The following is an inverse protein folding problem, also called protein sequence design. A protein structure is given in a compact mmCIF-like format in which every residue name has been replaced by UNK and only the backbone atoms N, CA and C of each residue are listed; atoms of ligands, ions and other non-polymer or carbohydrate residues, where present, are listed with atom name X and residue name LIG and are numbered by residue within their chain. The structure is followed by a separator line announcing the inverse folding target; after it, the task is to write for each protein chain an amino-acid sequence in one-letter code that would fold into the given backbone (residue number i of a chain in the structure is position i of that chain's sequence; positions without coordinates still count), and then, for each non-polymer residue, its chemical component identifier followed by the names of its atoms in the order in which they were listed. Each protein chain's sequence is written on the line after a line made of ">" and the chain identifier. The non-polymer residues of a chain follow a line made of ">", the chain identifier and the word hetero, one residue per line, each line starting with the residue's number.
data_IF_872375767315
#
_entry.id   IF_872375767315
#
_cell.length_a   1.000
_cell.length_b   1.000
_cell.length_c   1.000
_cell.angle_alpha   90.00
_cell.angle_beta   90.00
_cell.angle_gamma   90.00
#
_symmetry.space_group_name_H-M   'P 1'
#
loop_
_entity.id
_entity.type
_entity.pdbx_description
1 polymer ?
#
# COMPACT_ATOMS: atom_id res chain seq x y z
N UNK A 1 71.59 31.27 20.83
CA UNK A 1 71.75 32.46 20.78
C UNK A 1 70.41 33.17 19.83
N UNK A 2 69.98 34.03 21.05
CA UNK A 2 69.07 35.04 20.58
C UNK A 2 68.11 35.08 19.35
N UNK A 3 66.79 35.56 19.77
CA UNK A 3 65.61 35.87 18.81
C UNK A 3 66.16 37.22 18.18
N UNK A 4 66.09 37.36 17.01
CA UNK A 4 65.58 38.13 15.71
C UNK A 4 66.09 37.85 14.49
N UNK A 5 65.74 36.82 14.23
CA UNK A 5 65.46 36.33 12.35
C UNK A 5 63.98 35.15 12.20
N UNK A 6 63.35 35.57 12.74
CA UNK A 6 62.02 34.84 12.78
C UNK A 6 60.99 35.67 12.61
N UNK A 7 61.08 36.73 11.33
CA UNK A 7 60.38 38.10 11.32
C UNK A 7 60.01 38.07 9.81
N UNK A 8 60.91 38.12 8.61
CA UNK A 8 60.43 38.21 7.09
C UNK A 8 59.37 37.04 6.97
N UNK A 9 58.90 35.81 7.05
CA UNK A 9 58.41 34.29 6.77
C UNK A 9 56.86 34.36 7.13
N UNK A 10 56.11 35.76 7.91
CA UNK A 10 54.93 35.59 8.74
C UNK A 10 53.76 36.74 8.47
N UNK A 11 54.90 37.50 7.32
CA UNK A 11 53.75 38.62 7.04
C UNK A 11 53.02 39.14 5.73
N UNK A 12 53.07 37.98 5.15
CA UNK A 12 52.94 37.77 3.94
C UNK A 12 51.83 36.48 3.43
N UNK A 13 51.05 36.14 4.21
CA UNK A 13 49.20 35.89 3.67
C UNK A 13 48.71 35.87 4.93
N UNK A 14 48.63 37.60 5.69
CA UNK A 14 47.43 38.05 6.65
C UNK A 14 46.75 38.91 5.27
N UNK A 15 46.09 38.56 4.09
CA UNK A 15 44.45 38.78 3.80
C UNK A 15 44.10 38.19 2.70
N UNK A 16 43.49 36.81 3.31
CA UNK A 16 42.33 36.54 2.08
C UNK A 16 42.26 35.20 2.69
N UNK A 17 41.28 35.83 4.11
CA UNK A 17 40.28 34.73 4.83
C UNK A 17 39.64 34.61 3.82
N UNK A 18 38.28 33.31 4.03
CA UNK A 18 37.24 33.22 3.19
C UNK A 18 37.59 32.43 1.25
N UNK A 19 37.97 31.57 1.92
CA UNK A 19 37.33 30.55 0.98
C UNK A 19 38.42 29.13 0.55
N UNK A 20 38.06 27.90 0.84
CA UNK A 20 38.65 26.99 0.74
C UNK A 20 39.55 26.13 1.84
N UNK A 21 38.77 25.90 2.78
CA UNK A 21 39.64 24.97 4.20
C UNK A 21 38.64 23.75 4.28
N UNK A 22 39.59 22.52 3.77
CA UNK A 22 39.77 21.11 4.51
C UNK A 22 38.48 20.46 4.39
N UNK A 23 38.45 19.39 3.84
CA UNK A 23 37.75 18.13 4.46
C UNK A 23 38.49 16.79 3.96
N UNK A 24 40.12 16.66 4.51
CA UNK A 24 40.54 15.20 4.34
C UNK A 24 40.13 14.62 5.66
N UNK A 25 39.44 13.79 5.95
CA UNK A 25 39.30 13.29 7.42
C UNK A 25 37.93 13.11 7.70
N UNK A 26 36.89 11.82 7.11
CA UNK A 26 36.05 11.10 7.30
C UNK A 26 36.26 9.71 6.63
N UNK A 27 36.67 8.41 7.24
CA UNK A 27 36.65 7.48 6.63
C UNK A 27 35.37 6.72 7.28
N UNK A 28 34.12 6.09 6.31
CA UNK A 28 33.22 5.36 6.39
C UNK A 28 31.89 5.86 7.12
N UNK A 29 31.08 7.06 6.37
CA UNK A 29 29.36 7.01 6.83
C UNK A 29 28.85 6.99 5.78
N UNK A 30 28.96 6.06 5.09
CA UNK A 30 27.98 5.81 3.60
C UNK A 30 26.99 5.47 4.09
N UNK A 31 26.25 5.96 5.40
CA UNK A 31 24.95 6.37 5.43
C UNK A 31 23.85 6.78 3.96
N UNK A 32 23.27 5.43 3.25
CA UNK A 32 22.92 5.32 2.15
C UNK A 32 21.33 6.77 2.70
N UNK A 33 21.28 7.57 1.65
CA UNK A 33 20.74 8.67 1.41
C UNK A 33 19.20 7.59 1.41
N UNK A 34 18.46 7.49 1.71
CA UNK A 34 16.69 6.68 1.30
C UNK A 34 16.44 7.45 -0.09
N UNK A 35 16.13 6.69 -0.47
CA UNK A 35 15.60 7.20 -1.94
C UNK A 35 14.45 7.45 -1.66
N UNK A 36 13.72 8.49 -1.12
CA UNK A 36 12.66 8.81 -0.47
C UNK A 36 11.51 9.02 -1.69
N UNK A 37 11.96 8.56 -3.05
CA UNK A 37 10.87 8.21 -3.92
C UNK A 37 10.31 6.84 -4.14
N UNK A 38 11.08 6.28 -3.92
CA UNK A 38 11.06 4.24 -4.32
C UNK A 38 10.22 3.71 -3.82
N UNK A 39 9.24 3.88 -2.70
CA UNK A 39 8.17 4.16 -2.02
C UNK A 39 6.87 4.51 -2.73
N UNK A 40 5.99 4.14 -2.10
CA UNK A 40 4.28 4.14 -2.66
C UNK A 40 4.76 6.19 -1.50
N UNK A 41 3.85 6.89 -2.33
CA UNK A 41 3.54 8.39 -1.76
C UNK A 41 2.41 8.04 -1.37
N UNK A 42 1.22 7.40 -1.43
CA UNK A 42 0.03 7.34 -0.96
C UNK A 42 -0.79 6.49 -0.75
N UNK A 43 -1.40 5.85 -0.15
CA UNK A 43 -2.54 5.29 0.17
C UNK A 43 -4.23 5.92 -0.68
N UNK A 44 -4.35 5.65 -1.63
CA UNK A 44 -5.65 6.40 -2.10
C UNK A 44 -6.97 5.87 -1.89
N UNK A 45 -6.93 4.26 -1.77
CA UNK A 45 -8.20 3.94 -0.95
C UNK A 45 -7.69 2.28 -0.34
N UNK A 46 -8.56 1.85 0.81
CA UNK A 46 -8.73 1.00 1.40
C UNK A 46 -9.86 0.22 1.25
N UNK A 47 -10.13 -1.19 1.88
CA UNK A 47 -11.40 -1.72 1.53
C UNK A 47 -11.02 -2.77 2.76
N UNK A 48 -11.42 -2.62 3.91
CA UNK A 48 -11.29 -3.50 4.80
C UNK A 48 -12.11 -5.11 4.79
N UNK A 49 -11.71 -6.36 4.33
CA UNK A 49 -12.23 -7.68 4.64
C UNK A 49 -13.08 -7.60 6.08
N UNK A 50 -13.56 -8.98 6.27
CA UNK A 50 -13.73 -9.31 7.59
C UNK A 50 -12.53 -9.94 7.98
N UNK A 51 -12.23 -10.50 9.33
CA UNK A 51 -11.22 -10.94 10.27
C UNK A 51 -9.65 -10.22 9.85
N UNK A 52 -10.20 -9.02 10.02
CA UNK A 52 -8.55 -8.25 10.28
C UNK A 52 -7.76 -7.93 11.64
N UNK A 53 -8.48 -8.72 12.47
CA UNK A 53 -8.01 -8.71 13.88
C UNK A 53 -6.73 -9.34 14.64
N UNK A 54 -6.36 -9.95 13.45
CA UNK A 54 -4.97 -10.21 14.08
C UNK A 54 -3.59 -9.38 13.38
N UNK A 55 -3.87 -8.22 12.48
CA UNK A 55 -2.62 -7.63 12.18
C UNK A 55 -3.07 -6.10 11.66
N UNK A 56 -3.40 -5.56 13.17
CA UNK A 56 -3.59 -3.72 12.76
C UNK A 56 -4.40 -3.84 11.74
N UNK A 57 -5.88 -3.50 11.54
CA UNK A 57 -6.40 -3.36 10.85
C UNK A 57 -7.52 -1.75 10.34
N UNK A 58 -8.56 -1.64 10.57
CA UNK A 58 -8.78 -0.24 10.35
C UNK A 58 -8.80 0.68 11.59
N UNK A 59 -8.65 0.14 12.66
CA UNK A 59 -7.94 1.35 13.94
C UNK A 59 -6.60 1.43 13.94
N UNK A 60 -5.76 1.23 13.41
CA UNK A 60 -4.30 1.25 13.58
C UNK A 60 -3.72 2.72 13.47
N UNK A 61 -3.39 2.95 14.50
CA UNK A 61 -2.87 4.87 14.97
C UNK A 61 -1.96 5.39 13.54
N UNK A 62 -0.85 4.70 13.11
CA UNK A 62 -0.23 4.53 12.14
C UNK A 62 -0.24 4.42 10.25
N UNK A 63 -1.85 3.78 10.64
CA UNK A 63 -2.15 4.01 8.97
C UNK A 63 -2.61 6.04 8.79
N UNK A 64 -2.16 5.78 7.58
CA UNK A 64 -1.40 5.23 6.54
C UNK A 64 0.05 5.16 6.59
N UNK A 65 0.61 5.50 7.54
CA UNK A 65 1.94 5.59 7.34
C UNK A 65 2.89 4.35 7.29
N UNK A 66 2.35 3.28 7.75
CA UNK A 66 2.81 1.41 8.02
C UNK A 66 3.14 1.19 6.82
N UNK A 67 2.24 1.54 5.31
CA UNK A 67 2.52 1.00 4.42
C UNK A 67 3.24 2.07 3.53
N UNK A 68 3.70 3.04 3.33
CA UNK A 68 3.99 3.96 2.66
C UNK A 68 6.16 4.33 3.01
N UNK A 69 6.44 3.19 3.44
CA UNK A 69 7.62 3.24 3.96
C UNK A 69 8.57 2.11 3.44
N UNK A 70 9.55 2.23 4.04
CA UNK A 70 10.30 0.96 3.89
C UNK A 70 9.97 -0.71 4.19
N UNK A 71 10.00 -1.74 3.79
CA UNK A 71 9.71 -2.58 4.94
C UNK A 71 10.14 -2.86 5.51
N UNK A 72 9.40 -3.27 7.03
CA UNK A 72 10.22 -3.65 8.53
C UNK A 72 11.72 -4.05 8.74
N UNK A 73 12.20 -2.76 8.92
CA UNK A 73 13.82 -3.03 8.71
C UNK A 73 14.75 -4.18 10.38
N UNK A 74 13.44 -4.70 10.95
CA UNK A 74 13.85 -5.88 11.78
C UNK A 74 13.19 -6.43 11.42
N UNK A 75 12.59 -7.56 10.42
CA UNK A 75 11.82 -8.23 9.76
C UNK A 75 12.74 -9.05 9.35
N UNK A 76 12.64 -10.55 9.65
CA UNK A 76 13.47 -11.90 9.66
C UNK A 76 12.90 -12.78 8.49
N UNK A 77 13.35 -13.60 7.68
CA UNK A 77 13.08 -14.48 6.97
C UNK A 77 12.16 -15.65 7.63
N UNK A 78 12.75 -15.64 9.08
CA UNK A 78 12.31 -16.93 9.74
C UNK A 78 11.04 -16.20 11.05
N UNK A 79 11.12 -15.16 11.22
CA UNK A 79 10.00 -14.47 12.28
C UNK A 79 9.44 -13.52 11.79
N UNK A 80 7.94 -13.22 12.44
CA UNK A 80 7.17 -12.85 11.68
C UNK A 80 7.54 -11.05 12.49
N UNK A 81 7.02 -10.09 11.67
CA UNK A 81 6.67 -8.40 12.39
C UNK A 81 5.73 -8.85 12.82
N UNK A 82 5.31 -8.20 14.21
CA UNK A 82 4.24 -7.90 15.05
C UNK A 82 4.07 -6.40 15.36
N UNK A 83 4.93 -5.17 14.68
CA UNK A 83 4.86 -3.73 14.92
C UNK A 83 3.90 -3.17 13.82
N UNK A 84 2.87 -2.29 14.89
CA UNK A 84 1.85 -1.95 14.41
C UNK A 84 2.66 -0.47 13.63
N UNK A 85 3.53 -0.11 13.15
CA UNK A 85 3.88 1.41 12.75
C UNK A 85 4.42 0.89 11.49
N UNK A 86 4.69 -1.04 11.33
CA UNK A 86 5.16 -1.43 9.72
C UNK A 86 4.36 -2.06 9.15
N UNK A 87 3.03 -2.66 9.80
CA UNK A 87 1.76 -3.24 9.05
C UNK A 87 0.95 -3.06 8.65
N UNK A 88 -0.35 -3.63 7.87
CA UNK A 88 -1.30 -3.67 7.66
C UNK A 88 -2.47 -4.35 7.19
N UNK A 89 -2.81 -5.30 7.82
CA UNK A 89 -3.87 -6.19 8.13
C UNK A 89 -5.01 -6.37 6.93
N UNK A 90 -5.65 -6.32 5.53
CA UNK A 90 -6.31 -5.94 5.12
C UNK A 90 -8.03 -6.74 5.48
N UNK A 91 -8.00 -7.45 5.94
CA UNK A 91 -9.17 -8.51 6.19
C UNK A 91 -8.88 -9.26 4.97
N UNK A 92 -9.87 -10.11 5.35
CA UNK A 92 -10.54 -11.35 4.43
C UNK A 92 -11.19 -10.65 2.97
N UNK A 93 -10.68 -10.44 1.60
CA UNK A 93 -10.76 -10.38 0.48
C UNK A 93 -10.58 -8.37 0.67
N UNK A 94 -10.15 -8.47 1.50
CA UNK A 94 -9.76 -6.54 1.85
C UNK A 94 -8.46 -5.81 0.65
N UNK A 95 -8.34 -5.03 0.30
CA UNK A 95 -8.48 -4.07 -0.56
C UNK A 95 -7.39 -3.23 -0.58
N UNK A 96 -6.04 -2.64 -0.78
CA UNK A 96 -5.73 -1.63 -0.30
C UNK A 96 -5.31 -1.44 -2.06
N UNK A 97 -5.25 0.16 -2.16
CA UNK A 97 -4.39 0.89 -3.92
C UNK A 97 -3.15 2.11 -3.00
N UNK A 98 -2.52 1.94 -3.49
CA UNK A 98 -1.22 2.54 -3.29
C UNK A 98 -0.82 3.77 -4.58
N UNK A 99 -0.56 4.68 -4.56
CA UNK A 99 -0.27 5.42 -5.66
C UNK A 99 1.44 5.81 -5.52
N UNK A 100 1.96 6.06 -6.63
CA UNK A 100 4.05 6.75 -6.50
C UNK A 100 3.35 7.65 -7.85
N UNK A 101 4.16 9.00 -6.72
CA UNK A 101 4.09 10.14 -8.17
C UNK A 101 4.60 10.20 -8.67
N UNK A 102 6.16 8.86 -8.90
CA UNK A 102 7.35 9.19 -9.93
C UNK A 102 6.44 7.60 -10.75
N UNK A 103 6.03 7.85 -11.68
CA UNK A 103 6.01 6.44 -12.00
C UNK A 103 6.57 5.42 -12.53
N UNK A 104 6.20 3.95 -11.66
CA UNK A 104 6.81 3.02 -12.19
C UNK A 104 6.68 2.47 -13.67
N UNK A 105 8.09 2.05 -14.10
CA UNK A 105 8.47 2.34 -15.63
C UNK A 105 8.92 0.72 -15.81
N UNK A 106 8.86 0.34 -16.63
CA UNK A 106 9.05 -1.02 -17.51
C UNK A 106 10.36 -1.35 -18.08
N UNK A 107 10.93 -1.83 -17.76
CA UNK A 107 12.23 -1.76 -17.97
C UNK A 107 12.88 -3.65 -18.31
N UNK A 108 13.81 -4.02 -18.43
CA UNK A 108 14.13 -5.35 -18.14
C UNK A 108 14.34 -6.38 -16.73
N UNK A 109 13.47 -7.05 -16.62
CA UNK A 109 13.11 -7.46 -15.78
C UNK A 109 12.12 -6.70 -14.80
N UNK A 110 11.63 -7.07 -13.43
CA UNK A 110 11.07 -6.90 -12.54
C UNK A 110 11.55 -5.53 -12.35
N UNK A 111 9.75 -4.51 -11.78
CA UNK A 111 9.75 -3.28 -11.83
C UNK A 111 9.41 -2.79 -10.39
N UNK A 112 8.91 -3.55 -9.53
CA UNK A 112 8.25 -2.93 -8.25
C UNK A 112 8.38 -4.34 -7.61
N UNK A 113 8.49 -4.70 -6.08
CA UNK A 113 8.05 -5.74 -4.99
C UNK A 113 7.04 -5.23 -4.18
N UNK A 114 6.48 -6.45 -3.92
CA UNK A 114 5.75 -6.59 -3.03
C UNK A 114 5.92 -6.99 -1.56
N UNK A 115 6.15 -6.72 -0.28
CA UNK A 115 5.87 -6.77 1.16
C UNK A 115 5.00 -7.17 1.81
N UNK A 116 4.97 -8.33 2.32
CA UNK A 116 4.37 -9.13 3.37
C UNK A 116 4.97 -9.32 4.73
N UNK A 117 4.37 -9.82 5.51
CA UNK A 117 5.00 -10.70 6.94
C UNK A 117 5.19 -12.23 6.65
N UNK A 118 5.17 -12.32 5.94
CA UNK A 118 5.52 -13.76 5.52
C UNK A 118 6.79 -14.44 6.28
N UNK A 119 6.89 -15.45 6.78
CA UNK A 119 7.59 -16.17 7.46
C UNK A 119 7.97 -18.16 6.95
N UNK A 120 9.29 -18.43 6.51
CA UNK A 120 9.61 -19.91 6.75
C UNK A 120 9.70 -20.43 8.36
N UNK A 121 8.14 -21.38 8.48
CA UNK A 121 8.29 -22.31 9.59
C UNK A 121 9.36 -22.93 9.80
N UNK A 122 10.27 -22.96 11.18
CA UNK A 122 11.39 -23.43 11.56
C UNK A 122 12.87 -23.12 10.34
N UNK A 123 12.46 -21.89 9.88
CA UNK A 123 13.47 -21.52 8.91
C UNK A 123 13.33 -22.86 7.36
N UNK A 124 12.68 -23.78 7.25
CA UNK A 124 12.63 -24.35 6.42
C UNK A 124 12.18 -23.69 4.95
N UNK A 125 12.92 -23.44 4.21
CA UNK A 125 12.68 -22.54 2.63
C UNK A 125 11.56 -23.19 1.88
N UNK A 126 11.36 -24.44 2.60
CA UNK A 126 10.54 -25.01 1.70
C UNK A 126 8.65 -25.17 2.17
N UNK A 127 8.66 -24.47 3.69
CA UNK A 127 7.72 -24.50 4.22
C UNK A 127 7.31 -22.94 4.66
N UNK A 128 6.46 -22.18 4.66
CA UNK A 128 6.17 -20.63 4.87
C UNK A 128 5.14 -20.60 5.21
N UNK A 129 4.22 -19.75 6.63
CA UNK A 129 3.59 -19.04 6.50
C UNK A 129 3.19 -18.22 5.75
N UNK A 130 2.25 -17.98 5.58
CA UNK A 130 1.74 -16.97 4.53
C UNK A 130 0.34 -16.66 3.64
N UNK A 131 0.39 -15.73 3.35
CA UNK A 131 -1.42 -14.63 3.32
C UNK A 131 -0.86 -14.26 1.94
N UNK A 132 -1.79 -15.52 0.86
CA UNK A 132 -1.50 -14.60 -0.60
C UNK A 132 -2.14 -13.43 -0.98
N UNK A 133 -1.62 -12.39 -1.35
CA UNK A 133 -2.26 -11.16 -2.35
C UNK A 133 -2.30 -11.53 -3.87
N UNK A 134 -3.47 -10.51 -4.25
CA UNK A 134 -3.60 -10.73 -5.56
C UNK A 134 -2.88 -9.27 -6.03
N UNK A 135 -2.27 -9.29 -7.17
CA UNK A 135 -1.66 -7.75 -7.15
C UNK A 135 -2.40 -7.19 -8.75
N UNK A 136 -2.84 -6.05 -8.77
CA UNK A 136 -3.19 -5.57 -9.92
C UNK A 136 -2.41 -4.04 -10.02
N UNK A 137 -2.38 -3.30 -11.34
CA UNK A 137 -1.99 -2.08 -11.27
C UNK A 137 -2.43 -1.00 -12.77
N UNK A 138 -2.41 0.02 -12.20
CA UNK A 138 -3.40 1.25 -13.54
C UNK A 138 -2.27 1.87 -13.83
N UNK A 139 -2.25 2.67 -14.56
CA UNK A 139 -1.70 4.25 -15.00
C UNK A 139 -2.53 5.05 -14.69
N UNK A 140 -3.89 4.92 -14.62
CA UNK A 140 -5.13 6.23 -14.47
C UNK A 140 -5.69 5.94 -12.83
N UNK A 141 -5.70 5.12 -12.39
CA UNK A 141 -6.25 4.50 -10.99
C UNK A 141 -7.83 4.43 -11.47
N UNK A 142 -8.39 4.07 -12.71
CA UNK A 142 -9.49 3.56 -12.83
C UNK A 142 -9.35 2.47 -13.24
N UNK A 143 -8.82 1.67 -14.25
CA UNK A 143 -8.79 0.96 -14.71
C UNK A 143 -7.50 0.09 -14.10
N UNK A 144 -7.99 -1.12 -13.79
CA UNK A 144 -6.67 -2.38 -13.04
C UNK A 144 -6.70 -3.45 -13.65
N UNK A 145 -5.53 -3.87 -14.28
CA UNK A 145 -4.63 -4.79 -15.24
C UNK A 145 -4.42 -5.79 -14.28
N UNK A 146 -4.90 -6.76 -13.85
CA UNK A 146 -4.39 -8.09 -13.04
C UNK A 146 -3.18 -8.84 -13.11
N UNK A 147 -2.34 -8.98 -12.09
CA UNK A 147 -0.94 -9.83 -12.99
C UNK A 147 -2.06 -11.44 -12.93
N UNK A 148 -1.44 -12.36 -13.98
CA UNK A 148 -1.95 -13.83 -14.02
C UNK A 148 -1.14 -14.53 -13.12
N UNK A 149 -2.04 -14.91 -11.96
CA UNK A 149 -1.27 -16.29 -11.18
C UNK A 149 -1.88 -17.35 -11.74
N UNK A 150 -0.90 -18.69 -10.78
CA UNK A 150 -1.66 -19.65 -10.94
C UNK A 150 -1.36 -20.46 -9.19
N UNK A 151 -1.90 -21.50 -9.28
CA UNK A 151 -1.71 -22.25 -7.42
C UNK A 151 -1.32 -23.78 -8.26
N UNK A 152 -0.35 -24.17 -7.88
CA UNK A 152 0.11 -25.68 -7.98
C UNK A 152 -0.54 -26.54 -7.01
N UNK A 153 -1.51 -27.21 -7.12
CA UNK A 153 -2.18 -28.04 -5.89
C UNK A 153 -1.62 -29.57 -5.51
N UNK A 154 -0.78 -29.54 -7.07
CA UNK A 154 0.10 -30.86 -5.99
C UNK A 154 1.15 -30.79 -5.03
N UNK A 155 1.66 -29.47 -4.56
CA UNK A 155 2.34 -28.88 -3.90
C UNK A 155 1.81 -28.68 -2.35
N UNK A 156 2.43 -28.34 -0.79
CA UNK A 156 1.51 -28.29 0.10
C UNK A 156 1.11 -27.06 -0.10
N UNK A 157 0.58 -26.86 0.81
CA UNK A 157 -0.46 -25.56 1.16
C UNK A 157 0.57 -24.34 1.37
N UNK A 158 1.59 -24.83 2.80
CA UNK A 158 2.63 -24.04 3.02
C UNK A 158 3.95 -23.97 2.41
N UNK A 159 4.02 -24.78 1.19
CA UNK A 159 4.97 -24.51 0.27
C UNK A 159 5.24 -23.24 -0.59
N UNK A 160 5.82 -22.35 -0.86
CA UNK A 160 5.99 -20.74 -1.57
C UNK A 160 6.19 -21.29 -2.61
N UNK A 161 6.34 -21.94 -3.21
CA UNK A 161 6.24 -22.84 -4.54
C UNK A 161 4.98 -23.15 -5.28
N UNK A 162 4.33 -23.14 -4.14
CA UNK A 162 2.54 -23.55 -5.04
C UNK A 162 2.20 -22.23 -5.23
N UNK A 163 2.77 -20.95 -5.24
CA UNK A 163 1.47 -19.40 -5.52
C UNK A 163 2.53 -18.59 -6.45
N UNK A 164 2.26 -18.95 -7.45
CA UNK A 164 3.37 -18.05 -8.51
C UNK A 164 2.25 -17.23 -9.26
N UNK A 165 3.07 -15.97 -9.12
CA UNK A 165 2.15 -14.14 -9.73
C UNK A 165 1.63 -13.91 -8.51
N UNK A 166 1.52 -14.55 -7.28
CA UNK A 166 0.93 -13.95 -5.83
C UNK A 166 1.70 -13.59 -5.57
N UNK A 167 1.62 -11.87 -4.41
CA UNK A 167 2.36 -11.56 -3.29
C UNK A 167 1.87 -12.21 -2.32
N UNK A 168 3.00 -12.21 -0.93
CA UNK A 168 2.54 -12.91 0.41
C UNK A 168 3.37 -14.24 0.62
N UNK A 169 4.44 -14.52 -0.57
CA UNK A 169 4.76 -15.68 -0.64
C UNK A 169 6.16 -15.84 -0.23
N UNK A 170 6.82 -14.73 -0.18
CA UNK A 170 8.72 -14.74 -0.37
C UNK A 170 8.69 -13.90 1.21
N UNK A 171 9.54 -13.91 2.21
CA UNK A 171 9.71 -13.77 3.20
C UNK A 171 10.19 -12.50 3.21
N UNK A 172 10.61 -11.30 4.16
CA UNK A 172 11.13 -10.24 4.17
C UNK A 172 12.60 -10.58 4.61
N UNK A 173 13.43 -10.10 4.04
CA UNK A 173 14.72 -9.76 5.33
C UNK A 173 14.63 -7.97 5.04
N UNK A 174 14.44 -7.54 6.06
CA UNK A 174 14.46 -6.05 6.32
C UNK A 174 15.93 -5.27 6.28
N UNK A 175 17.21 -6.40 6.63
CA UNK A 175 18.35 -5.81 6.90
C UNK A 175 18.93 -5.44 5.36
N UNK A 176 18.20 -6.43 4.23
CA UNK A 176 19.23 -5.79 3.21
C UNK A 176 18.49 -4.85 2.09
N UNK A 177 18.91 -4.55 1.27
CA UNK A 177 18.14 -3.66 -0.12
C UNK A 177 16.81 -4.08 -0.48
N UNK A 178 16.11 -3.11 -0.04
CA UNK A 178 14.71 -3.50 -0.39
C UNK A 178 14.58 -3.22 -1.83
N UNK A 179 14.97 -3.13 -2.70
CA UNK A 179 14.81 -3.06 -4.34
C UNK A 179 15.21 -4.37 -5.03
N UNK A 180 16.28 -5.56 -3.80
CA UNK A 180 17.14 -6.64 -4.25
C UNK A 180 16.41 -7.88 -4.01
N UNK A 181 15.34 -7.79 -4.83
CA UNK A 181 14.46 -9.32 -4.69
C UNK A 181 14.85 -10.53 -5.45
N UNK A 182 14.63 -11.38 -4.64
CA UNK A 182 15.36 -12.83 -4.46
C UNK A 182 15.48 -13.37 -3.37
N UNK A 183 15.76 -14.85 -3.17
CA UNK A 183 15.40 -15.83 -1.90
C UNK A 183 16.73 -14.94 -0.87
N UNK A 184 15.41 -14.61 0.31
CA UNK A 184 16.46 -14.40 1.41
C UNK A 184 17.40 -14.65 2.14
N UNK A 185 16.81 -16.19 1.50
CA UNK A 185 17.74 -17.08 2.35
C UNK A 185 18.60 -18.31 1.52
N UNK A 186 20.23 -18.14 1.45
CA UNK A 186 20.94 -19.50 0.59
C UNK A 186 20.75 -20.27 1.82
N UNK A 187 20.94 -21.29 1.67
CA UNK A 187 21.64 -22.91 2.27
C UNK A 187 21.54 -22.64 4.16
N UNK A 188 19.83 -21.85 4.20
CA UNK A 188 20.24 -21.88 5.78
C UNK A 188 20.94 -20.05 6.46
N UNK A 189 21.20 -19.42 5.73
CA UNK A 189 22.18 -18.12 5.56
C UNK A 189 20.98 -17.09 5.52
N UNK A 190 21.46 -15.89 5.38
CA UNK A 190 20.93 -14.69 5.34
C UNK A 190 21.60 -14.75 3.79
N UNK A 191 20.56 -14.09 2.86
CA UNK A 191 21.40 -13.94 1.46
C UNK A 191 21.08 -12.00 1.48
N UNK A 192 22.04 -11.58 0.70
CA UNK A 192 22.08 -9.77 0.42
C UNK A 192 20.45 -9.47 -0.35
N UNK A 193 19.55 -10.63 -0.26
CA UNK A 193 18.30 -10.72 -0.81
C UNK A 193 17.18 -9.94 -0.56
N UNK A 194 16.25 -9.19 -0.23
CA UNK A 194 15.38 -8.67 0.36
C UNK A 194 13.82 -9.47 0.97
N UNK A 195 13.84 -10.57 0.04
CA UNK A 195 12.91 -11.22 -0.34
C UNK A 195 11.38 -10.15 -1.39
N UNK A 196 10.27 -10.97 -0.57
CA UNK A 196 9.19 -9.94 -0.99
C UNK A 196 9.45 -10.53 -2.45
N UNK A 197 8.13 -10.22 -3.07
CA UNK A 197 7.18 -10.84 -4.46
C UNK A 197 7.33 -9.73 -5.32
N UNK A 198 8.20 -10.25 -6.38
CA UNK A 198 8.53 -9.49 -7.52
C UNK A 198 7.56 -9.41 -8.70
N UNK A 199 7.11 -7.90 -9.20
CA UNK A 199 6.48 -8.08 -10.43
C UNK A 199 7.28 -6.89 -11.61
N UNK A 200 6.87 -7.86 -12.97
CA UNK A 200 7.69 -7.07 -14.43
C UNK A 200 6.47 -6.66 -15.25
N UNK A 201 6.02 -5.32 -15.39
CA UNK A 201 5.17 -4.98 -16.06
C UNK A 201 4.73 -5.34 -17.27
N UNK A 202 6.06 -5.89 -18.22
CA UNK A 202 5.85 -6.55 -19.06
C UNK A 202 5.02 -7.76 -19.27
N UNK A 203 4.76 -8.21 -18.31
CA UNK A 203 3.81 -9.73 -18.06
C UNK A 203 2.34 -9.51 -18.54
N UNK A 204 1.89 -7.80 -18.01
CA UNK A 204 0.54 -7.19 -18.08
C UNK A 204 0.47 -6.38 -19.61
N UNK A 205 1.64 -6.09 -20.00
CA UNK A 205 1.85 -5.23 -21.03
C UNK A 205 1.23 -3.60 -20.68
N UNK A 206 2.48 -3.37 -19.73
CA UNK A 206 2.13 -2.13 -19.13
C UNK A 206 3.73 -1.51 -19.64
N UNK A 207 3.45 -0.39 -20.27
CA UNK A 207 5.11 0.35 -20.36
C UNK A 207 4.95 1.58 -18.73
N UNK A 208 4.56 1.68 -18.21
CA UNK A 208 3.89 2.64 -17.02
C UNK A 208 2.93 2.57 -16.50
N UNK A 209 3.40 2.51 -14.52
CA UNK A 209 1.89 2.82 -14.05
C UNK A 209 1.98 3.71 -12.49
N UNK A 210 1.47 4.10 -12.52
CA UNK A 210 0.75 4.83 -10.91
C UNK A 210 0.17 4.22 -9.75
N UNK A 211 -0.53 3.19 -9.68
CA UNK A 211 -1.21 2.79 -8.80
C UNK A 211 -0.76 1.54 -8.85
N UNK A 212 -0.65 0.44 -7.71
CA UNK A 212 -0.55 -0.65 -7.57
C UNK A 212 -1.20 -0.63 -6.58
N UNK A 213 -2.70 -1.71 -7.13
CA UNK A 213 -3.36 -2.52 -6.15
C UNK A 213 -2.99 -4.03 -5.29
N UNK A 214 -3.83 -3.91 -4.29
CA UNK A 214 -3.29 -5.80 -3.81
C UNK A 214 -4.89 -6.10 -2.93
N UNK A 215 -5.46 -7.28 -3.02
CA UNK A 215 -6.02 -7.48 -3.08
C UNK A 215 -6.09 -8.46 -1.75
N UNK A 216 -6.35 -8.83 -0.53
CA UNK A 216 -5.92 -10.16 -0.14
C UNK A 216 -6.98 -11.37 -1.34
N UNK A 217 -5.76 -12.65 -1.43
CA UNK A 217 -6.52 -13.31 -1.95
C UNK A 217 -8.13 -14.06 -1.80
N UNK A 218 -8.16 -13.99 -0.47
CA UNK A 218 -9.24 -15.06 0.51
C UNK A 218 -9.66 -16.34 -0.45
N UNK A 219 -11.25 -16.12 -0.69
CA UNK A 219 -11.48 -17.83 -1.32
C UNK A 219 -11.12 -17.94 -2.60
N UNK A 220 -10.96 -16.86 -3.29
CA UNK A 220 -9.94 -16.83 -4.22
C UNK A 220 -8.69 -18.21 -4.37
N UNK A 221 -7.78 -18.08 -3.72
CA UNK A 221 -6.74 -18.99 -3.06
C UNK A 221 -6.58 -19.52 -1.88
N UNK A 222 -6.77 -20.92 -1.84
CA UNK A 222 -6.83 -21.89 -0.58
C UNK A 222 -4.90 -22.10 -0.48
N UNK A 223 -4.70 -20.44 0.12
CA UNK A 223 -3.47 -20.77 1.39
C UNK A 223 -2.97 -21.37 2.24
N UNK A 224 -4.09 -21.74 3.09
CA UNK A 224 -4.21 -22.47 4.42
C UNK A 224 -4.41 -21.54 5.83
N UNK A 225 -4.37 -20.24 5.46
CA UNK A 225 -5.24 -19.50 6.15
C UNK A 225 -6.52 -19.59 7.27
N UNK A 226 -6.30 -20.78 7.26
CA UNK A 226 -7.47 -21.84 8.00
C UNK A 226 -8.15 -21.00 9.31
N UNK A 227 -7.22 -20.00 9.88
CA UNK A 227 -7.59 -19.59 11.51
C UNK A 227 -7.22 -18.04 11.04
N UNK A 228 -8.07 -17.24 10.36
CA UNK A 228 -8.45 -16.23 10.28
C UNK A 228 -6.84 -15.21 10.02
N UNK A 229 -6.25 -15.65 8.74
CA UNK A 229 -5.52 -14.77 8.25
C UNK A 229 -5.82 -14.02 7.23
N UNK A 230 -4.97 -12.80 7.04
CA UNK A 230 -5.29 -11.63 6.09
C UNK A 230 -4.08 -11.17 5.45
N UNK A 231 -3.68 -10.40 4.41
CA UNK A 231 -2.26 -10.06 3.71
C UNK A 231 -1.78 -8.94 4.81
N UNK A 232 -1.03 -9.01 5.38
CA UNK A 232 -0.12 -8.18 6.23
C UNK A 232 0.84 -7.24 5.71
N UNK A 233 0.21 -6.25 4.67
CA UNK A 233 1.35 -5.33 3.89
C UNK A 233 1.95 -5.10 4.96
N UNK A 234 3.21 -5.04 4.20
CA UNK A 234 4.44 -4.10 5.03
C UNK A 234 5.01 -3.32 4.44
N UNK A 235 5.26 -3.62 3.13
CA UNK A 235 5.34 -2.36 1.59
C UNK A 235 5.45 -2.27 0.22
N UNK A 236 5.26 -1.47 -0.33
CA UNK A 236 5.63 -1.30 -2.23
C UNK A 236 6.25 -0.85 -2.40
N UNK A 237 7.74 -1.29 -3.07
CA UNK A 237 9.05 -0.51 -3.69
C UNK A 237 8.97 -0.86 -5.47
N UNK A 238 9.66 0.22 -5.50
CA UNK A 238 9.71 0.54 -7.06
C UNK A 238 11.07 0.27 -7.22
N UNK A 239 11.30 -0.70 -8.11
CA UNK A 239 12.23 -1.04 -8.56
C UNK A 239 13.06 -0.17 -9.32
N UNK A 240 12.21 -0.46 -10.81
CA UNK A 240 12.28 1.11 -11.85
C UNK A 240 11.58 2.18 -11.88
N UNK A 241 11.57 3.43 -11.38
CA UNK A 241 10.89 4.13 -11.17
C UNK A 241 11.66 5.60 -12.69
N UNK A 242 10.67 5.94 -13.16
CA UNK A 242 10.93 7.60 -14.08
C UNK A 242 11.85 8.34 -13.41
N UNK A 243 12.77 9.03 -13.59
CA UNK A 243 13.68 9.92 -13.29
C UNK A 243 12.76 11.65 -13.04
N UNK A 244 13.43 12.05 -12.05
CA UNK A 244 12.64 13.34 -11.50
C UNK A 244 12.86 14.59 -12.40
N UNK A 245 11.66 14.07 -13.62
CA UNK A 245 11.48 15.37 -14.65
C UNK A 245 10.41 15.90 -14.05
N UNK A 246 10.16 17.61 -14.34
CA UNK A 246 9.03 18.22 -13.67
C UNK A 246 7.79 18.01 -14.71
N UNK A 247 7.22 16.90 -14.42
CA UNK A 247 6.00 16.14 -14.76
C UNK A 247 4.81 17.71 -13.86
N UNK A 248 3.67 18.16 -14.62
CA UNK A 248 3.13 18.22 -13.98
C UNK A 248 2.35 17.57 -13.09
N UNK A 249 2.78 18.42 -11.81
CA UNK A 249 1.93 17.28 -10.46
C UNK A 249 0.91 16.96 -10.27
N UNK A 250 0.49 16.10 -11.12
CA UNK A 250 -1.11 15.61 -10.69
C UNK A 250 -1.44 15.27 -9.28
N UNK A 251 -2.16 16.47 -8.54
CA UNK A 251 -2.68 16.71 -7.34
C UNK A 251 -3.60 15.45 -7.54
N UNK A 252 -2.71 14.35 -6.67
CA UNK A 252 -3.17 13.32 -5.97
C UNK A 252 -3.78 13.57 -4.80
N UNK A 253 -4.68 14.36 -4.66
CA UNK A 253 -5.04 14.47 -3.27
C UNK A 253 -5.81 13.20 -2.43
N UNK A 254 -4.78 12.74 -1.46
CA UNK A 254 -5.17 11.85 -0.52
C UNK A 254 -6.81 12.30 -0.68
N UNK A 255 -7.67 11.83 -0.49
CA UNK A 255 -8.76 11.24 -0.26
C UNK A 255 -9.27 10.52 0.42
N UNK A 256 -9.30 10.88 1.94
CA UNK A 256 -10.17 10.58 2.77
C UNK A 256 -11.35 10.98 3.11
N UNK A 257 -12.56 10.23 2.93
CA UNK A 257 -13.40 10.48 3.23
C UNK A 257 -14.33 9.08 4.06
N UNK A 258 -14.85 9.76 4.70
CA UNK A 258 -16.18 8.79 5.47
C UNK A 258 -17.20 8.48 5.29
N UNK A 259 -18.04 7.56 5.00
CA UNK A 259 -19.26 7.08 4.63
C UNK A 259 -19.91 6.37 6.15
N UNK A 260 -20.99 7.08 6.79
CA UNK A 260 -21.13 6.58 7.82
C UNK A 260 -22.48 5.61 8.07
N UNK A 261 -22.74 4.72 9.08
CA UNK A 261 -24.12 3.90 8.87
C UNK A 261 -25.30 4.63 8.98
N UNK A 262 -26.12 4.18 7.98
CA UNK A 262 -27.44 5.07 7.85
C UNK A 262 -28.16 4.93 9.63
N UNK A 263 -28.88 6.48 10.06
CA UNK A 263 -29.15 6.08 10.97
C UNK A 263 -30.97 6.82 11.12
N UNK A 264 -32.01 5.69 11.32
CA UNK A 264 -31.93 4.51 12.00
C UNK A 264 -31.59 3.78 10.84
N UNK A 265 -31.13 2.56 11.53
CA UNK A 265 -31.66 1.17 10.53
C UNK A 265 -31.46 -0.38 11.34
N UNK A 266 -32.56 -0.93 11.20
CA UNK A 266 -33.18 -0.66 9.79
C UNK A 266 -34.22 0.31 10.14
N UNK A 267 -35.36 1.04 9.02
CA UNK A 267 -35.48 2.26 8.96
C UNK A 267 -37.05 2.07 8.37
N UNK A 268 -38.16 2.89 8.98
CA UNK A 268 -39.51 3.31 8.23
C UNK A 268 -40.09 4.35 8.38
N UNK A 269 -40.29 4.85 7.07
CA UNK A 269 -39.80 4.81 5.65
C UNK A 269 -39.13 5.90 5.57
N UNK A 270 -38.07 6.47 6.51
CA UNK A 270 -36.85 7.86 6.37
C UNK A 270 -35.59 7.27 7.04
N UNK A 271 -34.48 7.50 6.83
CA UNK A 271 -33.46 7.34 7.14
C UNK A 271 -32.27 8.52 7.00
N UNK A 272 -31.29 9.07 7.71
CA UNK A 272 -30.39 9.84 7.31
C UNK A 272 -28.68 8.92 7.22
N UNK A 273 -28.44 9.40 5.93
CA UNK A 273 -26.93 8.81 5.35
C UNK A 273 -25.95 9.81 5.79
N UNK A 274 -25.26 9.79 6.71
CA UNK A 274 -23.70 10.66 6.52
C UNK A 274 -22.51 10.45 5.75
N UNK A 275 -21.72 11.37 5.23
CA UNK A 275 -20.86 11.39 4.43
C UNK A 275 -19.60 12.90 4.64
N UNK A 276 -18.61 12.20 4.84
CA UNK A 276 -17.02 13.45 5.19
C UNK A 276 -16.81 13.56 4.43
N UNK A 277 -16.14 14.79 3.49
CA UNK A 277 -15.23 14.95 2.56
C UNK A 277 -14.13 16.16 3.17
N UNK A 278 -12.83 15.63 3.53
CA UNK A 278 -12.04 16.34 3.61
C UNK A 278 -11.25 17.33 2.36
N UNK A 279 -12.05 17.08 1.18
CA UNK A 279 -11.20 17.82 -0.17
C UNK A 279 -12.23 18.18 -1.02
N UNK A 280 -12.64 19.36 -1.66
CA UNK A 280 -13.64 19.59 -2.53
C UNK A 280 -13.76 18.33 -3.33
N UNK A 281 -14.37 17.70 -3.84
CA UNK A 281 -14.86 16.59 -4.41
C UNK A 281 -16.03 16.09 -5.73
N UNK A 282 -15.96 15.81 -6.65
CA UNK A 282 -17.60 15.43 -7.42
C UNK A 282 -18.01 14.10 -6.70
N UNK A 283 -19.27 14.26 -6.34
CA UNK A 283 -19.91 13.19 -5.17
C UNK A 283 -20.69 12.89 -5.80
N UNK A 284 -20.86 11.17 -6.13
CA UNK A 284 -21.99 10.77 -6.37
C UNK A 284 -23.09 9.95 -5.20
N UNK A 285 -23.89 10.03 -4.37
CA UNK A 285 -24.76 8.86 -3.66
C UNK A 285 -25.89 8.36 -4.20
N UNK A 286 -25.73 6.72 -3.91
CA UNK A 286 -26.78 6.46 -4.73
C UNK A 286 -27.33 5.44 -4.36
N UNK A 287 -28.76 4.61 -4.03
CA UNK A 287 -29.39 3.94 -3.65
C UNK A 287 -29.39 2.57 -4.38
N UNK A 288 -29.29 1.13 -4.70
CA UNK A 288 -29.49 0.28 -5.57
C UNK A 288 -29.86 -0.93 -4.93
N UNK A 289 -30.84 -1.63 -5.28
CA UNK A 289 -31.67 -2.87 -4.54
C UNK A 289 -30.47 -4.36 -4.65
N UNK A 290 -31.15 -5.32 -3.78
CA UNK A 290 -30.69 -6.51 -3.82
C UNK A 290 -30.07 -7.57 -5.24
N UNK A 291 -30.23 -6.78 -6.25
CA UNK A 291 -30.29 -7.47 -7.78
C UNK A 291 -29.12 -6.20 -8.56
N UNK A 292 -28.89 -5.55 -7.27
CA UNK A 292 -27.48 -3.63 -8.23
C UNK A 292 -28.19 -2.56 -8.89
N UNK A 293 -29.86 -2.97 -9.17
CA UNK A 293 -30.60 -1.83 -10.17
C UNK A 293 -30.26 -0.51 -9.00
N UNK A 294 -30.38 0.64 -9.38
CA UNK A 294 -30.40 1.65 -9.36
C UNK A 294 -31.80 2.40 -8.85
N UNK A 295 -32.15 2.55 -7.66
CA UNK A 295 -33.77 2.57 -6.93
C UNK A 295 -33.83 4.55 -6.59
N UNK A 296 -32.45 4.79 -6.34
CA UNK A 296 -32.63 6.42 -6.31
C UNK A 296 -31.41 6.95 -6.47
N UNK A 297 -31.24 7.94 -6.74
CA UNK A 297 -30.09 8.89 -6.44
C UNK A 297 -30.00 10.18 -5.79
N UNK A 298 -29.18 10.27 -4.62
CA UNK A 298 -29.57 11.50 -3.77
C UNK A 298 -28.39 12.61 -3.60
N UNK A 299 -27.66 12.08 -4.39
CA UNK A 299 -26.47 13.81 -4.48
C UNK A 299 -26.02 12.92 -5.80
N UNK A 300 -25.77 13.68 -6.59
CA UNK A 300 -25.02 14.20 -7.67
C UNK A 300 -24.42 15.03 -7.86
N UNK A 301 -23.07 15.93 -7.62
CA UNK A 301 -22.77 16.86 -7.03
C UNK A 301 -21.47 17.66 -6.73
N UNK A 302 -20.71 18.44 -7.52
CA UNK A 302 -19.64 18.45 -6.77
C UNK A 302 -19.41 19.88 -5.11
N UNK A 303 -18.87 18.72 -4.09
CA UNK A 303 -19.22 19.37 -3.03
C UNK A 303 -18.04 20.09 -2.12
N UNK A 304 -17.91 21.07 -1.59
CA UNK A 304 -16.69 21.33 -0.71
C UNK A 304 -16.40 20.17 0.38
N UNK A 305 -15.18 20.52 0.47
CA UNK A 305 -14.58 19.50 1.75
C UNK A 305 -15.72 19.89 3.14
N UNK A 306 -16.10 18.52 3.91
CA UNK A 306 -17.44 19.00 5.11
C UNK A 306 -18.09 17.62 5.35
N UNK A 307 -18.94 18.11 6.78
CA UNK A 307 -19.32 16.57 6.81
C UNK A 307 -21.18 17.05 6.02
N UNK A 308 -21.79 15.63 5.48
CA UNK A 308 -23.27 15.70 5.00
C UNK A 308 -24.13 14.68 5.65
N UNK A 309 -25.00 15.74 5.46
CA UNK A 309 -26.22 14.45 5.97
C UNK A 309 -27.46 14.52 4.73
N UNK A 310 -27.47 13.27 4.42
CA UNK A 310 -28.56 12.71 3.28
C UNK A 310 -29.77 12.41 4.05
N UNK A 311 -30.88 13.22 3.83
CA UNK A 311 -32.31 12.22 3.99
C UNK A 311 -33.01 11.74 3.08
N UNK A 312 -33.07 10.37 3.13
CA UNK A 312 -33.68 9.48 2.78
C UNK A 312 -35.03 9.20 2.99
N UNK A 313 -36.07 8.71 1.88
CA UNK A 313 -37.31 8.99 1.97
C UNK A 313 -37.78 7.81 1.49
N UNK A 314 -37.79 5.78 1.40
CA UNK A 314 -37.94 5.13 1.02
C UNK A 314 -39.75 4.86 1.04
N UNK A 315 -40.72 5.20 1.13
CA UNK A 315 -41.93 5.64 0.84
C UNK A 315 -42.54 4.14 0.16
N UNK A 316 -42.27 4.84 -1.43
CA UNK A 316 -42.17 4.29 -2.82
C UNK A 316 -41.93 2.53 -2.35
N UNK A 317 -40.86 2.07 -2.13
CA UNK A 317 -39.78 1.32 -2.14
C UNK A 317 -40.75 -0.39 -1.19
N UNK A 318 -40.07 -1.68 -1.53
CA UNK A 318 -40.70 -2.88 -1.10
C UNK A 318 -39.64 -2.73 0.57
N UNK A 319 -40.26 -3.71 1.54
CA UNK A 319 -39.49 -3.58 2.65
C UNK A 319 -38.32 -5.01 1.91
N UNK A 320 -37.18 -4.56 2.83
CA UNK A 320 -35.95 -5.17 2.12
C UNK A 320 -34.66 -4.83 2.43
N UNK A 321 -33.49 -5.26 1.88
CA UNK A 321 -32.12 -4.92 1.95
C UNK A 321 -32.00 -3.88 0.59
N UNK A 322 -30.98 -2.52 1.08
CA UNK A 322 -30.88 -1.94 -0.10
C UNK A 322 -28.92 -1.59 0.50
N UNK A 323 -28.46 -1.25 -0.75
CA UNK A 323 -26.86 -0.81 -0.93
C UNK A 323 -26.90 0.62 -0.74
N UNK A 324 -26.44 1.87 -0.57
CA UNK A 324 -26.34 2.56 -0.97
C UNK A 324 -24.89 3.36 -1.00
N UNK A 325 -24.53 3.65 -2.02
CA UNK A 325 -22.52 3.92 -2.30
C UNK A 325 -22.59 5.09 -2.29
N UNK A 326 -21.64 6.16 -1.95
CA UNK A 326 -20.71 7.27 -2.05
C UNK A 326 -19.81 6.19 -2.98
N UNK A 327 -19.71 7.46 -4.14
CA UNK A 327 -18.56 7.58 -4.90
C UNK A 327 -18.01 9.03 -4.94
N UNK A 328 -16.71 9.16 -4.64
CA UNK A 328 -15.81 10.69 -5.06
C UNK A 328 -15.00 10.55 -5.81
N UNK A 329 -15.44 10.90 -6.62
CA UNK A 329 -14.05 10.89 -8.33
C UNK A 329 -13.88 9.14 -8.65
N UNK A 330 -12.71 8.62 -8.20
CA UNK A 330 -12.26 7.06 -8.53
C UNK A 330 -12.81 6.38 -7.09
N UNK A 331 -12.69 6.84 -5.83
CA UNK A 331 -13.71 6.25 -4.74
C UNK A 331 -14.73 5.74 -5.09
N UNK A 332 -15.08 4.37 -3.98
CA UNK A 332 -16.82 4.62 -3.92
C UNK A 332 -16.53 3.39 -2.58
N UNK A 333 -17.51 3.80 -1.76
CA UNK A 333 -17.94 3.56 -0.30
C UNK A 333 -19.42 2.71 -0.40
N UNK A 334 -19.47 1.40 -0.44
CA UNK A 334 -20.68 0.59 0.10
C UNK A 334 -21.32 0.47 1.36
N UNK A 335 -22.60 0.92 1.58
CA UNK A 335 -23.01 -0.14 3.11
C UNK A 335 -24.47 -0.21 2.94
N UNK A 336 -24.71 -1.50 3.40
CA UNK A 336 -26.72 -1.68 3.74
C UNK A 336 -27.48 -1.13 4.70
N UNK A 337 -28.67 -0.83 4.00
CA UNK A 337 -29.61 -0.40 5.22
C UNK A 337 -30.69 -1.33 4.72
N UNK A 338 -31.44 -1.75 6.06
CA UNK A 338 -33.12 -1.99 5.96
C UNK A 338 -33.78 -1.63 6.15
N UNK A 339 -34.81 -1.59 4.99
CA UNK A 339 -36.55 -0.75 5.29
C UNK A 339 -37.19 -2.02 5.32
N UNK A 340 -38.04 -1.65 6.84
CA UNK A 340 -39.09 -2.28 7.04
C UNK A 340 -40.51 -1.47 7.06
N UNK A 341 -41.20 -2.43 7.21
CA UNK A 341 -42.74 -1.55 6.85
C UNK A 341 -43.56 -2.45 7.34
#
# INVERSE_FOLDING_TARGET
>A
MNANQITDAVRRSVSKIVQWGVCLGVCALMGIAEAAGQFADSVVSVRFGPNFNVGFGPDNPHFPRCVLGRPDSTARPCAPSADPRELLSLGDGGEITLYFRRPIIDREGPDFIVFENAFYIGCDTNRAFMETGIVSVSRDGQRFVEFPFSVIDTLPINSPRRYRGLAGVTPTNGTANPQRHGPPLINGQLSPFSGGDAFDLAVVGMDSIHYVRITDAGDRVNDGGILANSFDLDAVVAIHQAGASRAPEMQVQVRSFKLWQNYPNPFNPTTTIGYELKTPSDVSLKVYDELGREVATLVEAKQAAGAYQVHFNAAGLASGIYIYRLQVGAFAESRKMMLIK
#
